data_IF_404497215327
#
_entry.id   IF_404497215327
#
_cell.length_a   1.000
_cell.length_b   1.000
_cell.length_c   1.000
_cell.angle_alpha   90.00
_cell.angle_beta   90.00
_cell.angle_gamma   90.00
#
_symmetry.space_group_name_H-M   'P 1'
#
loop_
_entity.id
_entity.type
_entity.pdbx_description
1 polymer ?
#
# COMPACT_ATOMS: atom_id res chain seq x y z
N UNK A 1 -1.27 3.53 -8.74
CA UNK A 1 -1.66 1.70 -8.53
C UNK A 1 -2.27 1.69 -7.03
N UNK A 2 -1.56 1.09 -5.97
CA UNK A 2 -1.78 1.27 -4.56
C UNK A 2 -2.92 2.11 -3.93
N UNK A 3 -2.52 3.45 -4.12
CA UNK A 3 -3.82 4.29 -3.97
C UNK A 3 -5.32 4.38 -4.40
N UNK A 4 -5.36 3.98 -5.88
CA UNK A 4 -6.41 3.97 -6.73
C UNK A 4 -7.55 2.41 -5.71
N UNK A 5 -6.84 1.57 -5.30
CA UNK A 5 -7.93 0.82 -4.11
C UNK A 5 -8.83 1.53 -3.59
N UNK A 6 -8.38 2.67 -2.87
CA UNK A 6 -9.38 3.51 -2.21
C UNK A 6 -10.70 4.11 -3.14
N UNK A 7 -10.27 3.95 -4.30
CA UNK A 7 -11.72 4.59 -5.05
C UNK A 7 -12.49 3.38 -5.81
N UNK A 8 -11.68 2.00 -5.70
CA UNK A 8 -12.78 0.91 -5.94
C UNK A 8 -13.49 -0.03 -4.98
N UNK A 9 -12.95 0.40 -3.65
CA UNK A 9 -13.44 0.35 -2.55
C UNK A 9 -14.56 0.57 -1.90
N UNK A 10 -15.43 0.15 -1.20
CA UNK A 10 -16.73 1.04 -0.39
C UNK A 10 -16.24 1.52 0.88
N UNK A 11 -16.69 2.36 1.65
CA UNK A 11 -16.06 3.18 1.92
C UNK A 11 -16.84 2.24 3.75
N UNK A 12 -18.02 1.50 3.50
CA UNK A 12 -18.05 0.89 4.59
C UNK A 12 -17.15 0.02 5.08
N UNK A 13 -15.97 -0.91 3.89
CA UNK A 13 -15.27 -1.87 4.10
C UNK A 13 -13.93 -1.47 5.26
N UNK A 14 -13.51 -2.44 6.05
CA UNK A 14 -12.09 -1.77 6.29
C UNK A 14 -10.82 -1.67 4.96
N UNK A 15 -10.31 -0.98 5.15
CA UNK A 15 -9.04 -0.68 3.82
C UNK A 15 -7.73 -0.84 4.91
N UNK A 16 -6.72 -0.69 3.63
CA UNK A 16 -5.39 -0.62 4.17
C UNK A 16 -4.70 0.63 4.93
N UNK A 17 -6.12 1.45 4.55
CA UNK A 17 -5.25 3.17 4.97
C UNK A 17 -5.91 3.57 7.10
N UNK A 18 -6.88 2.70 7.12
CA UNK A 18 -7.01 2.32 8.59
C UNK A 18 -5.95 2.05 9.42
N UNK A 19 -5.63 1.77 8.96
CA UNK A 19 -3.90 1.34 9.88
C UNK A 19 -3.18 2.48 10.40
N UNK A 20 -3.20 3.36 8.72
CA UNK A 20 -2.15 4.42 8.69
C UNK A 20 -2.98 5.32 9.07
N UNK A 21 -4.33 5.67 9.26
CA UNK A 21 -5.11 6.26 10.00
C UNK A 21 -5.30 6.11 11.52
N UNK A 22 -5.26 4.91 12.17
CA UNK A 22 -4.75 4.39 13.79
C UNK A 22 -3.56 5.07 13.78
N UNK A 23 -2.34 4.41 13.30
CA UNK A 23 -1.26 4.99 13.42
C UNK A 23 -1.03 6.56 13.84
N UNK A 24 -1.22 7.24 12.86
CA UNK A 24 -1.48 9.02 12.72
C UNK A 24 -2.39 9.63 13.80
N UNK A 25 -4.01 9.05 14.30
CA UNK A 25 -4.14 9.46 14.90
C UNK A 25 -3.46 8.83 16.67
N UNK A 26 -2.52 8.48 17.26
CA UNK A 26 -1.97 8.63 18.10
C UNK A 26 -1.28 10.40 17.92
N UNK A 27 -0.53 11.11 16.87
CA UNK A 27 0.34 11.51 16.46
C UNK A 27 -1.00 13.23 16.66
N UNK A 28 -1.83 12.73 16.69
CA UNK A 28 -3.50 13.83 16.47
C UNK A 28 -3.70 14.40 15.27
N UNK A 29 -3.20 13.48 14.34
CA UNK A 29 -3.21 14.17 12.69
C UNK A 29 -4.36 13.49 11.94
N UNK A 30 -5.03 13.80 11.39
CA UNK A 30 -6.29 13.50 10.36
C UNK A 30 -5.63 13.08 9.32
N UNK A 31 -5.26 12.14 8.54
CA UNK A 31 -4.61 11.51 7.47
C UNK A 31 -5.52 11.65 6.37
N UNK A 32 -6.79 11.49 6.27
CA UNK A 32 -7.57 11.03 5.56
C UNK A 32 -8.30 12.43 4.62
N UNK A 33 -7.86 13.65 4.99
CA UNK A 33 -7.64 14.55 3.99
C UNK A 33 -6.70 15.07 2.98
N UNK A 34 -5.40 14.71 3.51
CA UNK A 34 -4.44 15.17 2.94
C UNK A 34 -3.97 14.18 1.96
N UNK A 35 -4.12 14.16 0.28
CA UNK A 35 -3.66 14.09 -0.36
C UNK A 35 -2.08 13.31 -0.37
N UNK A 36 -1.58 14.35 -0.16
CA UNK A 36 0.08 14.20 -0.14
C UNK A 36 0.62 13.01 0.82
N UNK A 37 -0.42 12.87 1.64
CA UNK A 37 -0.14 11.72 3.22
C UNK A 37 -0.69 10.36 2.77
N UNK A 38 -1.35 10.55 1.73
CA UNK A 38 -2.07 9.32 1.19
C UNK A 38 -0.98 9.11 0.21
N UNK A 39 -0.29 9.20 -0.73
CA UNK A 39 0.80 8.96 -1.62
C UNK A 39 1.93 8.61 -0.95
N UNK A 40 2.26 9.54 0.11
CA UNK A 40 3.76 9.17 0.57
C UNK A 40 3.38 7.30 1.17
N UNK A 41 2.10 7.48 1.92
CA UNK A 41 1.93 6.20 2.92
C UNK A 41 1.45 4.94 1.06
N UNK A 42 0.82 5.27 0.02
CA UNK A 42 0.99 4.47 -0.88
C UNK A 42 2.49 4.08 -1.55
N UNK A 43 3.12 5.42 -1.32
CA UNK A 43 5.27 4.96 -2.40
C UNK A 43 5.54 3.98 -0.91
N UNK A 44 5.42 4.03 -0.28
CA UNK A 44 5.58 3.86 0.67
C UNK A 44 5.72 2.30 1.12
N UNK A 45 4.41 2.04 0.71
CA UNK A 45 4.30 0.52 0.81
C UNK A 45 4.64 -0.40 -0.54
N UNK A 46 4.58 0.26 -1.63
CA UNK A 46 5.46 0.09 -2.93
C UNK A 46 6.56 0.07 -2.88
N UNK A 47 7.71 0.69 -2.27
CA UNK A 47 8.81 0.97 -2.21
C UNK A 47 9.75 -0.55 -1.53
N UNK A 48 8.88 -0.67 -0.34
CA UNK A 48 9.31 -1.81 0.47
C UNK A 48 8.61 -3.20 0.56
N UNK A 49 7.85 -3.52 -0.39
CA UNK A 49 7.42 -4.50 -1.41
C UNK A 49 8.20 -4.54 -2.47
N UNK A 50 8.68 -3.73 -3.63
CA UNK A 50 10.05 -3.68 -4.21
C UNK A 50 11.57 -4.16 -3.90
N UNK A 51 11.43 -3.82 -2.25
CA UNK A 51 12.66 -4.19 -2.05
C UNK A 51 12.57 -5.75 -1.36
N UNK A 52 11.21 -5.71 -1.24
CA UNK A 52 10.94 -7.26 -0.34
C UNK A 52 11.34 -7.41 1.00
N UNK A 53 10.99 -6.10 1.11
CA UNK A 53 11.54 -5.83 3.17
C UNK A 53 10.78 -6.47 3.78
N UNK A 54 9.53 -5.70 3.64
CA UNK A 54 8.03 -6.01 4.09
C UNK A 54 8.04 -6.13 5.56
N UNK A 55 7.91 -5.09 6.26
CA UNK A 55 7.51 -4.52 7.23
C UNK A 55 6.37 -5.20 7.84
N UNK A 56 5.20 -5.22 7.03
CA UNK A 56 3.96 -5.85 7.51
C UNK A 56 2.59 -4.74 8.38
N UNK A 57 3.84 -3.37 8.58
CA UNK A 57 2.46 -2.53 9.38
C UNK A 57 1.38 -2.09 8.24
N UNK A 58 1.43 -2.36 6.79
CA UNK A 58 0.57 -2.14 6.12
C UNK A 58 -0.01 -3.29 5.33
N UNK A 59 -0.98 -3.25 5.20
CA UNK A 59 -1.52 -5.09 4.75
C UNK A 59 -3.28 -4.76 3.99
N UNK A 60 -2.93 -5.88 3.26
CA UNK A 60 -3.98 -5.71 2.22
C UNK A 60 -5.58 -6.41 3.42
N UNK A 61 -6.45 -5.59 3.61
CA UNK A 61 -7.81 -6.28 4.11
C UNK A 61 -8.74 -6.56 3.75
N UNK A 62 -8.73 -6.01 2.06
CA UNK A 62 -9.56 -7.13 1.50
C UNK A 62 -9.30 -7.70 -0.20
N UNK A 63 -10.03 -9.07 -0.70
CA UNK A 63 -10.25 -9.27 -1.81
C UNK A 63 -9.36 -8.64 -2.83
N UNK A 64 -9.50 -7.36 -3.02
CA UNK A 64 -9.24 -6.58 -4.32
C UNK A 64 -8.24 -6.14 -4.31
N UNK A 65 -7.66 -5.42 -2.53
CA UNK A 65 -6.39 -5.00 -2.03
C UNK A 65 -5.40 -5.87 -2.02
N UNK A 66 -5.89 -7.09 -1.99
CA UNK A 66 -5.05 -8.70 -2.14
C UNK A 66 -4.67 -8.83 -3.41
N UNK A 67 -5.89 -8.46 -4.39
CA UNK A 67 -5.03 -8.73 -5.98
C UNK A 67 -4.28 -7.68 -6.73
N UNK A 68 -4.41 -6.39 -6.15
CA UNK A 68 -3.60 -5.51 -6.50
C UNK A 68 -1.80 -5.40 -6.29
N UNK A 69 -1.80 -6.23 -4.43
CA UNK A 69 -0.78 -6.64 -3.82
C UNK A 69 0.32 -7.41 -4.86
N UNK A 70 -0.25 -8.68 -4.94
CA UNK A 70 0.03 -9.65 -6.33
C UNK A 70 0.61 -9.19 -7.23
N UNK A 71 -0.26 -8.30 -8.09
CA UNK A 71 0.32 -8.09 -9.44
C UNK A 71 1.52 -6.84 -8.76
N UNK A 72 1.63 -5.96 -7.58
CA UNK A 72 2.72 -5.46 -7.42
C UNK A 72 4.14 -6.16 -7.19
N UNK A 73 3.56 -7.13 -6.22
CA UNK A 73 4.48 -8.36 -6.15
C UNK A 73 5.32 -8.88 -7.30
N UNK A 74 4.33 -9.62 -7.98
CA UNK A 74 4.84 -10.31 -9.30
C UNK A 74 5.92 -9.30 -10.18
N UNK A 75 5.43 -7.80 -10.19
CA UNK A 75 5.93 -6.97 -11.30
C UNK A 75 7.16 -6.93 -10.26
N UNK A 76 7.61 -6.71 -9.22
CA UNK A 76 8.61 -6.10 -8.65
C UNK A 76 9.88 -7.46 -8.92
N UNK A 77 9.18 -8.76 -8.29
CA UNK A 77 10.00 -9.68 -9.12
C UNK A 77 10.26 -9.95 -10.59
N UNK A 78 9.98 -9.54 -11.20
CA UNK A 78 9.87 -9.54 -12.54
C UNK A 78 11.37 -8.72 -12.93
N UNK A 79 11.17 -7.36 -11.87
CA UNK A 79 12.13 -6.36 -12.54
C UNK A 79 13.68 -7.01 -11.62
N UNK A 80 13.58 -7.34 -10.63
CA UNK A 80 14.66 -7.66 -9.69
C UNK A 80 15.38 -9.30 -10.37
N UNK A 81 14.61 -9.90 -10.82
CA UNK A 81 14.64 -11.12 -12.00
C UNK A 81 15.64 -10.40 -13.51
N UNK A 82 15.19 -9.10 -13.69
CA UNK A 82 15.80 -8.93 -15.13
C UNK A 82 17.15 -8.06 -14.96
N UNK A 83 16.83 -7.54 -13.56
CA UNK A 83 18.41 -6.90 -13.11
C UNK A 83 19.78 -7.73 -12.56
N UNK A 84 18.81 -9.30 -12.05
CA UNK A 84 20.04 -10.42 -11.94
C UNK A 84 20.88 -11.00 -13.37
N UNK A 85 19.42 -10.76 -13.93
CA UNK A 85 20.21 -11.43 -15.35
C UNK A 85 20.59 -11.00 -16.74
N UNK A 86 20.79 -9.71 -16.49
CA UNK A 86 21.99 -9.05 -17.26
C UNK A 86 23.46 -9.34 -16.17
#
# INVERSE_FOLDING_TARGET
LWAMTLQLVEPQFPRWINDIEAADLEFGIESSQDPMRIYVAAFYFCSYTMTSVGYGDIGPKNVLERLVSIGIILSAGLCWAYILGE
#
